data_IF_860130039209
#
_entry.id   IF_860130039209
#
_cell.length_a   1.000
_cell.length_b   1.000
_cell.length_c   1.000
_cell.angle_alpha   90.00
_cell.angle_beta   90.00
_cell.angle_gamma   90.00
#
_symmetry.space_group_name_H-M   'P 1'
#
loop_
_entity.id
_entity.type
_entity.pdbx_description
1 polymer ?
#
# COMPACT_ATOMS: atom_id res chain seq x y z
N UNK A 1 23.42 -90.94 -22.71
CA UNK A 1 23.32 -90.53 -21.40
C UNK A 1 22.33 -89.38 -22.38
N UNK A 2 21.32 -89.61 -22.71
CA UNK A 2 21.19 -88.00 -23.77
C UNK A 2 19.44 -87.30 -23.10
N UNK A 3 19.20 -87.62 -22.51
CA UNK A 3 18.04 -86.81 -21.20
C UNK A 3 18.41 -85.31 -20.09
N UNK A 4 20.21 -85.14 -20.10
CA UNK A 4 19.92 -84.17 -19.22
C UNK A 4 20.44 -82.56 -20.00
N UNK A 5 20.28 -82.54 -21.58
CA UNK A 5 21.20 -81.57 -22.67
C UNK A 5 19.71 -80.89 -22.81
N UNK A 6 18.80 -81.64 -23.26
CA UNK A 6 17.24 -80.98 -23.38
C UNK A 6 16.80 -80.20 -22.52
N UNK A 7 16.40 -81.14 -21.49
CA UNK A 7 15.95 -79.91 -20.01
C UNK A 7 16.76 -78.60 -19.99
N UNK A 8 17.73 -78.50 -19.85
CA UNK A 8 18.75 -77.18 -20.11
C UNK A 8 18.66 -76.13 -21.06
N UNK A 9 18.03 -76.53 -22.09
CA UNK A 9 17.75 -75.56 -22.68
C UNK A 9 16.42 -74.92 -22.63
N UNK A 10 15.11 -75.86 -22.63
CA UNK A 10 14.10 -75.27 -22.93
C UNK A 10 14.06 -74.78 -21.00
N UNK A 11 14.48 -74.61 -20.09
CA UNK A 11 14.80 -73.73 -18.50
C UNK A 11 15.04 -72.44 -18.83
N UNK A 12 16.56 -72.01 -19.79
CA UNK A 12 16.99 -71.15 -20.67
C UNK A 12 16.00 -70.16 -21.51
N UNK A 13 15.27 -70.81 -22.92
CA UNK A 13 14.46 -69.46 -23.07
C UNK A 13 13.56 -69.58 -22.30
N UNK A 14 12.65 -70.68 -21.74
CA UNK A 14 11.68 -69.72 -20.75
C UNK A 14 12.23 -68.72 -19.98
N UNK A 15 13.63 -68.47 -19.48
CA UNK A 15 13.97 -67.47 -18.57
C UNK A 15 14.53 -66.12 -19.40
N UNK A 16 15.11 -66.05 -20.97
CA UNK A 16 14.58 -65.20 -21.96
C UNK A 16 13.54 -64.96 -22.07
N UNK A 17 12.12 -65.94 -21.83
CA UNK A 17 10.59 -65.22 -22.17
C UNK A 17 10.23 -64.39 -21.19
N UNK A 18 10.26 -64.63 -19.91
CA UNK A 18 10.55 -64.03 -18.12
C UNK A 18 11.16 -62.74 -18.74
N UNK A 19 12.62 -62.75 -19.16
CA UNK A 19 13.56 -61.64 -18.75
C UNK A 19 12.80 -60.68 -19.41
N UNK A 20 12.21 -60.97 -21.04
CA UNK A 20 11.74 -60.30 -22.05
C UNK A 20 10.19 -59.49 -21.59
N UNK A 21 9.28 -60.39 -21.06
CA UNK A 21 8.27 -59.62 -20.33
C UNK A 21 8.23 -58.52 -19.16
N UNK A 22 9.21 -58.94 -18.45
CA UNK A 22 10.21 -57.90 -17.56
C UNK A 22 10.18 -56.41 -18.18
N UNK A 23 11.33 -56.61 -19.31
CA UNK A 23 12.08 -55.72 -20.12
C UNK A 23 10.47 -54.96 -20.20
N UNK A 24 9.50 -55.45 -21.51
CA UNK A 24 8.30 -55.15 -21.23
C UNK A 24 7.81 -54.55 -20.39
N UNK A 25 7.15 -54.90 -19.54
CA UNK A 25 6.47 -54.39 -18.25
C UNK A 25 7.50 -53.04 -17.97
N UNK A 26 8.57 -53.11 -18.06
CA UNK A 26 9.51 -52.20 -17.44
C UNK A 26 9.52 -50.47 -18.31
N UNK A 27 9.73 -51.11 -19.84
CA UNK A 27 9.17 -50.16 -20.82
C UNK A 27 8.05 -49.53 -20.95
N UNK A 28 7.02 -50.51 -20.36
CA UNK A 28 5.42 -49.86 -20.20
C UNK A 28 5.64 -48.77 -19.28
N UNK A 29 6.19 -49.19 -17.87
CA UNK A 29 6.23 -48.31 -16.68
C UNK A 29 7.09 -47.21 -16.98
N UNK A 30 8.68 -47.26 -17.66
CA UNK A 30 8.75 -45.77 -18.20
C UNK A 30 8.24 -44.89 -19.13
N UNK A 31 7.37 -45.32 -19.90
CA UNK A 31 6.49 -44.87 -20.93
C UNK A 31 5.51 -44.13 -19.72
N UNK A 32 4.96 -44.86 -18.86
CA UNK A 32 3.85 -44.32 -17.90
C UNK A 32 4.27 -42.94 -17.10
N UNK A 33 5.76 -43.24 -16.47
CA UNK A 33 6.36 -42.14 -15.67
C UNK A 33 6.59 -41.16 -16.82
N UNK A 34 7.01 -41.26 -18.01
CA UNK A 34 7.21 -40.21 -18.89
C UNK A 34 6.20 -39.68 -19.39
N UNK A 35 5.02 -39.90 -19.38
CA UNK A 35 3.90 -39.33 -19.43
C UNK A 35 3.22 -38.80 -18.16
N UNK A 36 3.58 -39.22 -16.94
CA UNK A 36 2.95 -38.36 -16.03
C UNK A 36 3.84 -37.24 -15.74
N UNK A 37 5.65 -37.59 -16.10
CA UNK A 37 6.15 -35.99 -15.90
C UNK A 37 6.13 -35.10 -17.22
N UNK A 38 5.55 -35.17 -18.33
CA UNK A 38 4.94 -34.33 -19.10
C UNK A 38 3.97 -33.77 -18.92
N UNK A 39 2.78 -34.42 -18.36
CA UNK A 39 1.22 -33.75 -17.84
C UNK A 39 2.02 -32.88 -16.61
N UNK A 40 2.77 -33.17 -15.56
CA UNK A 40 3.32 -32.19 -14.43
C UNK A 40 3.84 -31.06 -14.90
N UNK A 41 4.99 -31.35 -15.78
CA UNK A 41 5.18 -30.28 -16.39
C UNK A 41 4.60 -29.01 -17.16
N UNK A 42 4.11 -30.14 -17.58
CA UNK A 42 2.79 -28.73 -18.70
C UNK A 42 1.55 -28.67 -17.67
N UNK A 43 1.23 -28.91 -16.53
CA UNK A 43 0.58 -28.63 -15.02
C UNK A 43 1.53 -27.41 -14.79
N UNK A 44 2.60 -27.54 -14.38
CA UNK A 44 3.49 -26.35 -13.64
C UNK A 44 3.80 -25.14 -14.42
N UNK A 45 4.25 -25.40 -15.80
CA UNK A 45 4.13 -23.98 -16.83
C UNK A 45 2.54 -23.39 -16.96
N UNK A 46 1.73 -23.87 -16.80
CA UNK A 46 0.69 -23.05 -16.80
C UNK A 46 0.04 -22.88 -15.60
N UNK A 47 0.31 -23.05 -14.39
CA UNK A 47 0.25 -22.76 -12.97
C UNK A 47 1.47 -21.25 -13.01
N UNK A 48 2.24 -21.38 -13.21
CA UNK A 48 3.27 -20.62 -13.65
C UNK A 48 2.79 -19.06 -14.43
N UNK A 49 2.56 -19.77 -15.59
CA UNK A 49 1.85 -18.76 -16.39
C UNK A 49 0.45 -17.84 -16.01
N UNK A 50 -0.59 -18.89 -14.98
CA UNK A 50 -1.74 -17.98 -14.30
C UNK A 50 -1.06 -17.65 -13.62
N UNK A 51 0.36 -17.78 -12.52
CA UNK A 51 0.90 -16.95 -11.38
C UNK A 51 1.47 -15.72 -12.18
N UNK A 52 2.23 -15.56 -13.56
CA UNK A 52 2.54 -14.39 -14.30
C UNK A 52 1.63 -13.37 -14.60
N UNK A 53 0.46 -13.85 -14.91
CA UNK A 53 -0.55 -13.53 -15.26
C UNK A 53 -1.15 -12.87 -13.97
N UNK A 54 -1.12 -13.08 -13.23
CA UNK A 54 -2.18 -12.19 -12.16
C UNK A 54 -2.15 -11.25 -11.34
N UNK A 55 -2.68 -10.09 -11.38
CA UNK A 55 -2.16 -8.75 -10.91
C UNK A 55 -1.60 -9.55 -9.82
N UNK A 56 -0.70 -8.23 -9.15
CA UNK A 56 0.40 -7.81 -7.71
C UNK A 56 -0.36 -8.18 -6.70
N UNK A 57 -1.63 -7.89 -6.79
CA UNK A 57 -2.07 -7.46 -5.88
C UNK A 57 -3.95 -8.66 -5.29
N UNK A 58 -3.53 -9.48 -6.51
CA UNK A 58 -4.78 -11.03 -6.20
C UNK A 58 -5.07 -11.52 -5.18
N UNK A 59 -3.92 -11.76 -4.33
CA UNK A 59 -4.54 -12.44 -3.41
C UNK A 59 -4.50 -11.27 -1.94
N UNK A 60 -4.32 -9.92 -2.13
CA UNK A 60 -5.08 -8.95 -1.06
C UNK A 60 -6.47 -9.05 -1.52
N UNK A 61 -6.82 -8.92 -2.88
CA UNK A 61 -8.31 -9.16 -2.95
C UNK A 61 -9.20 -10.20 -2.66
N UNK A 62 -8.63 -11.17 -2.72
CA UNK A 62 -8.83 -12.26 -2.66
C UNK A 62 -9.27 -12.63 -1.21
N UNK A 63 -8.14 -12.42 -0.18
CA UNK A 63 -8.33 -11.84 1.11
C UNK A 63 -9.64 -10.97 1.90
N UNK A 64 -9.50 -9.78 1.27
CA UNK A 64 -10.82 -8.57 1.12
C UNK A 64 -12.37 -9.63 0.86
N UNK A 65 -12.09 -10.46 -0.20
CA UNK A 65 -13.51 -10.92 -0.81
C UNK A 65 -13.92 -11.87 0.20
N UNK A 66 -13.07 -12.96 0.78
CA UNK A 66 -13.02 -13.69 1.58
C UNK A 66 -13.78 -13.30 3.41
N UNK A 67 -12.86 -12.02 3.91
CA UNK A 67 -13.28 -11.34 5.11
C UNK A 67 -14.66 -10.73 4.70
N UNK A 68 -15.22 -10.19 3.56
CA UNK A 68 -16.23 -9.43 3.27
C UNK A 68 -17.15 -10.53 3.52
N UNK A 69 -17.09 -11.88 2.90
CA UNK A 69 -18.82 -13.13 2.78
C UNK A 69 -18.20 -13.61 4.52
N UNK A 70 -17.49 -13.51 4.62
CA UNK A 70 -17.48 -14.29 6.37
C UNK A 70 -17.49 -13.13 7.23
N UNK A 71 -17.83 -11.72 7.31
CA UNK A 71 -18.34 -10.62 7.95
C UNK A 71 -19.54 -10.38 7.34
N UNK A 72 -20.58 -10.79 6.36
CA UNK A 72 -21.73 -10.83 5.86
C UNK A 72 -22.53 -11.99 6.73
N UNK A 73 -21.75 -13.09 6.39
CA UNK A 73 -22.62 -14.72 7.30
C UNK A 73 -22.71 -14.21 8.26
N UNK A 74 -21.56 -13.75 9.47
CA UNK A 74 -21.11 -13.35 10.50
C UNK A 74 -22.33 -12.35 11.07
N UNK A 75 -23.00 -11.47 10.13
CA UNK A 75 -24.08 -10.29 10.27
C UNK A 75 -25.02 -11.51 10.29
N UNK A 76 -25.56 -12.01 9.21
CA UNK A 76 -26.71 -12.70 8.89
C UNK A 76 -27.12 -14.00 10.46
N UNK A 77 -25.96 -14.46 10.66
CA UNK A 77 -26.20 -15.40 12.04
C UNK A 77 -26.45 -14.33 13.19
N UNK A 78 -25.81 -13.57 13.59
CA UNK A 78 -26.56 -12.46 14.84
C UNK A 78 -27.90 -12.25 14.36
N UNK A 79 -28.30 -11.72 13.05
CA UNK A 79 -29.99 -11.49 12.71
C UNK A 79 -30.63 -12.79 13.10
N UNK A 80 -30.30 -13.85 12.60
CA UNK A 80 -31.11 -14.70 12.85
C UNK A 80 -31.14 -15.32 14.34
N UNK A 81 -30.20 -14.62 15.13
CA UNK A 81 -30.31 -14.82 16.57
C UNK A 81 -31.17 -13.66 17.19
N UNK A 82 -30.74 -12.95 16.56
CA UNK A 82 -31.86 -11.30 17.14
C UNK A 82 -30.37 -10.34 17.83
N UNK A 83 -29.35 -10.94 17.84
CA UNK A 83 -28.13 -10.02 18.68
C UNK A 83 -28.06 -8.71 17.41
N UNK A 84 -27.34 -7.84 18.24
CA UNK A 84 -26.72 -6.82 17.67
C UNK A 84 -25.34 -7.04 17.19
N UNK A 85 -24.93 -7.35 15.66
CA UNK A 85 -23.46 -7.87 15.07
C UNK A 85 -22.14 -6.36 15.71
N UNK A 86 -22.61 -5.38 15.71
CA UNK A 86 -22.03 -4.26 15.66
C UNK A 86 -21.73 -4.08 17.19
N UNK A 87 -22.52 -4.28 18.48
CA UNK A 87 -21.80 -4.73 19.57
C UNK A 87 -21.54 -6.11 19.70
N UNK A 88 -21.29 -6.98 19.39
CA UNK A 88 -21.02 -8.25 19.52
C UNK A 88 -18.88 -8.31 19.10
N UNK A 89 -19.32 -7.92 17.66
CA UNK A 89 -17.86 -6.92 17.56
C UNK A 89 -17.31 -6.01 18.19
N UNK A 90 -17.37 -4.90 19.01
CA UNK A 90 -16.82 -4.44 19.77
C UNK A 90 -16.27 -5.16 21.01
N UNK A 91 -17.52 -5.70 21.43
CA UNK A 91 -17.00 -6.63 22.15
C UNK A 91 -15.74 -6.95 22.53
N UNK A 92 -15.09 -7.89 21.09
CA UNK A 92 -14.24 -8.62 21.09
C UNK A 92 -13.27 -7.73 20.66
N UNK A 93 -13.41 -6.46 20.31
CA UNK A 93 -12.26 -5.42 20.01
C UNK A 93 -11.36 -5.20 21.68
N UNK A 94 -9.86 -5.34 21.37
CA UNK A 94 -9.06 -5.16 22.84
C UNK A 94 -9.27 -3.48 22.59
N UNK A 95 -8.47 -2.89 24.18
CA UNK A 95 -8.27 -1.70 24.50
C UNK A 95 -7.11 -0.99 23.36
N UNK A 96 -5.94 -2.01 23.23
CA UNK A 96 -5.08 -1.73 21.94
C UNK A 96 -5.35 -1.21 20.46
N UNK A 97 -6.08 -2.32 20.25
CA UNK A 97 -7.22 -2.34 18.98
C UNK A 97 -7.91 -1.20 18.50
N UNK A 98 -8.74 -0.76 19.91
CA UNK A 98 -9.61 0.13 19.55
C UNK A 98 -8.77 1.80 19.48
N UNK A 99 -7.52 1.80 20.46
CA UNK A 99 -6.89 2.83 20.22
C UNK A 99 -6.31 3.02 18.48
N UNK A 100 -5.73 1.87 18.05
CA UNK A 100 -5.35 1.83 17.22
C UNK A 100 -5.96 1.94 15.72
N UNK A 101 -7.23 1.22 15.89
CA UNK A 101 -8.47 1.76 14.84
C UNK A 101 -8.71 3.46 14.86
N UNK A 102 -8.75 4.04 15.94
CA UNK A 102 -9.14 5.39 16.65
C UNK A 102 -8.02 6.10 15.68
N UNK A 103 -6.92 5.73 16.37
CA UNK A 103 -5.42 6.73 15.48
C UNK A 103 -5.57 6.76 14.11
N UNK A 104 -5.70 5.13 13.45
CA UNK A 104 -5.76 4.63 11.97
C UNK A 104 -6.87 5.97 11.21
N UNK A 105 -8.31 6.14 12.09
CA UNK A 105 -9.29 6.46 11.17
C UNK A 105 -9.11 8.42 11.36
N UNK A 106 -8.25 8.87 12.58
CA UNK A 106 -8.00 10.15 12.72
C UNK A 106 -7.34 10.53 11.89
N UNK A 107 -6.14 9.32 11.09
CA UNK A 107 -5.40 9.87 10.31
C UNK A 107 -5.68 10.01 8.73
N UNK A 108 -6.72 9.40 9.07
CA UNK A 108 -7.31 9.35 7.29
C UNK A 108 -8.30 10.38 7.13
N UNK A 109 -8.79 11.47 8.19
CA UNK A 109 -10.08 12.21 7.97
C UNK A 109 -9.14 13.42 7.74
N UNK A 110 -8.68 13.57 7.16
CA UNK A 110 -8.17 15.18 6.69
C UNK A 110 -6.96 14.74 5.46
N UNK A 111 -7.32 13.65 4.13
CA UNK A 111 -6.29 13.36 3.25
C UNK A 111 -5.94 14.95 3.04
N UNK A 112 -4.91 15.25 2.09
CA UNK A 112 -4.35 16.70 1.43
C UNK A 112 -4.94 16.35 -0.07
N UNK A 113 -6.02 17.16 -0.52
CA UNK A 113 -6.51 16.83 -1.90
C UNK A 113 -5.80 17.07 -2.93
N UNK A 114 -4.98 17.51 -3.19
CA UNK A 114 -3.73 18.13 -3.72
C UNK A 114 -4.38 19.78 -3.74
N UNK A 115 -3.08 20.50 -4.56
CA UNK A 115 -3.10 21.68 -4.73
C UNK A 115 -4.26 22.18 -6.05
N UNK A 116 -5.13 22.73 -5.19
CA UNK A 116 -5.90 23.54 -6.22
C UNK A 116 -5.99 25.27 -6.97
N UNK A 117 -5.66 25.52 -5.45
CA UNK A 117 -5.19 27.54 -5.76
C UNK A 117 -4.90 27.83 -4.29
N UNK A 118 -4.30 28.47 -4.75
CA UNK A 118 -3.57 29.31 -3.24
C UNK A 118 -4.19 29.70 -2.23
N UNK A 119 -5.55 30.11 -2.18
CA UNK A 119 -6.47 30.45 -1.17
C UNK A 119 -7.04 29.56 -0.82
N UNK A 120 -7.06 28.27 -0.92
CA UNK A 120 -7.95 27.22 -0.67
C UNK A 120 -6.59 26.80 0.51
N UNK A 121 -5.22 26.25 -0.54
CA UNK A 121 -4.16 26.00 0.27
C UNK A 121 -4.31 27.11 2.27
N UNK A 122 -4.03 28.30 1.43
CA UNK A 122 -4.17 29.51 2.57
C UNK A 122 -4.89 29.52 3.59
N UNK A 123 -6.05 28.68 3.48
CA UNK A 123 -7.32 28.44 4.51
C UNK A 123 -7.05 27.43 5.09
N UNK A 124 -6.56 26.34 4.61
CA UNK A 124 -6.23 25.10 5.27
C UNK A 124 -4.77 25.16 6.15
N UNK A 125 -3.99 26.12 5.35
CA UNK A 125 -2.48 26.14 6.45
C UNK A 125 -3.15 27.21 8.16
N UNK A 126 -3.81 27.74 7.54
CA UNK A 126 -5.03 28.64 8.57
C UNK A 126 -5.70 28.06 9.50
N UNK A 127 -6.74 26.83 9.30
CA UNK A 127 -7.58 26.43 9.81
C UNK A 127 -6.50 25.23 11.07
N UNK A 128 -5.65 24.86 10.49
CA UNK A 128 -4.27 24.49 11.05
C UNK A 128 -3.93 24.99 12.09
N UNK A 129 -3.49 26.04 12.29
CA UNK A 129 -2.67 27.20 13.05
C UNK A 129 -3.54 27.39 14.01
N UNK A 130 -4.77 27.55 13.98
CA UNK A 130 -6.02 28.46 14.50
C UNK A 130 -6.12 26.87 15.43
N UNK A 131 -6.31 25.74 15.09
CA UNK A 131 -6.70 24.34 15.87
C UNK A 131 -5.31 24.19 16.88
N UNK A 132 -4.08 24.75 16.58
CA UNK A 132 -2.71 24.39 17.41
C UNK A 132 -2.64 25.15 18.20
N UNK A 133 -3.21 26.73 18.42
CA UNK A 133 -3.45 27.40 18.87
C UNK A 133 -4.12 27.10 20.27
N UNK A 134 -3.66 27.51 21.81
CA UNK A 134 -3.92 27.17 22.98
C UNK A 134 -4.27 28.42 23.53
N UNK A 135 -5.33 28.55 23.61
CA UNK A 135 -5.85 30.42 24.50
C UNK A 135 -5.39 29.97 25.81
N UNK A 136 -4.76 31.16 26.91
CA UNK A 136 -4.82 31.19 28.22
C UNK A 136 -6.14 31.71 28.93
N UNK A 137 -6.78 31.10 29.41
CA UNK A 137 -7.99 32.00 29.64
C UNK A 137 -7.53 33.12 30.73
N UNK A 138 -6.35 32.46 32.03
CA UNK A 138 -6.19 33.64 32.94
C UNK A 138 -5.56 35.30 32.58
N UNK A 139 -5.25 34.87 31.47
CA UNK A 139 -4.45 36.34 30.58
C UNK A 139 -5.65 36.47 29.71
N UNK A 140 -6.96 36.02 29.68
CA UNK A 140 -7.80 37.13 29.08
C UNK A 140 -8.44 37.21 30.04
N UNK A 141 -8.53 37.02 31.13
CA UNK A 141 -9.31 37.58 32.17
C UNK A 141 -8.68 38.77 32.37
N UNK A 142 -7.47 38.07 32.54
CA UNK A 142 -6.78 39.76 33.23
C UNK A 142 -6.75 40.70 32.23
N UNK A 143 -6.65 40.23 30.90
CA UNK A 143 -6.36 41.68 30.01
C UNK A 143 -7.79 42.42 30.13
N UNK A 144 -9.43 41.56 30.27
CA UNK A 144 -10.97 41.63 30.08
C UNK A 144 -10.91 43.08 31.35
N UNK A 145 -10.29 42.54 32.18
CA UNK A 145 -10.64 43.47 33.33
C UNK A 145 -9.82 44.95 33.47
N UNK A 146 -8.57 44.51 32.83
CA UNK A 146 -7.56 45.77 32.35
C UNK A 146 -8.59 46.60 31.22
N UNK A 147 -9.31 46.38 29.95
CA UNK A 147 -9.52 46.77 29.40
C UNK A 147 -11.17 47.71 29.62
N UNK A 148 -11.85 46.32 30.43
CA UNK A 148 -13.05 46.89 30.64
C UNK A 148 -13.55 47.09 29.67
N UNK A 149 -14.91 47.77 29.22
CA UNK A 149 -15.80 48.03 28.17
C UNK A 149 -15.29 47.95 27.04
N UNK A 150 -14.43 48.31 26.79
CA UNK A 150 -12.93 48.77 25.85
C UNK A 150 -12.45 47.42 24.58
N UNK A 151 -12.88 45.95 26.02
CA UNK A 151 -12.72 44.63 25.54
C UNK A 151 -13.40 44.23 24.37
N UNK A 152 -14.70 44.46 24.57
CA UNK A 152 -15.87 44.20 23.02
C UNK A 152 -15.73 45.21 22.36
N UNK A 153 -15.11 46.04 22.32
CA UNK A 153 -15.16 47.18 21.68
C UNK A 153 -16.00 47.11 19.62
N UNK A 154 -16.26 47.90 19.93
CA UNK A 154 -16.98 48.54 18.04
C UNK A 154 -16.52 48.84 17.25
N UNK A 155 -16.51 48.94 16.06
CA UNK A 155 -15.46 49.06 14.79
C UNK A 155 -14.50 50.48 14.52
N UNK A 156 -15.33 51.40 15.60
CA UNK A 156 -15.03 52.32 15.86
C UNK A 156 -14.06 52.86 17.50
N UNK A 157 -14.39 51.87 18.16
CA UNK A 157 -13.41 51.78 19.46
C UNK A 157 -11.61 52.03 18.99
N UNK A 158 -10.94 53.05 19.93
CA UNK A 158 -10.05 52.96 19.70
C UNK A 158 -8.95 52.36 20.76
N UNK A 159 -8.43 51.01 20.39
CA UNK A 159 -8.20 50.48 21.67
C UNK A 159 -5.75 50.64 21.38
N UNK A 160 -5.77 51.51 20.37
CA UNK A 160 -3.82 51.37 20.02
C UNK A 160 -3.35 52.29 21.25
N UNK A 161 -2.54 51.59 21.60
CA UNK A 161 -1.92 52.31 23.16
C UNK A 161 -2.27 51.93 24.50
N UNK A 162 -3.58 51.05 24.28
CA UNK A 162 -3.45 50.64 25.63
C UNK A 162 -3.07 49.23 25.90
N UNK A 163 -2.71 48.35 25.08
CA UNK A 163 -2.06 47.04 25.34
C UNK A 163 -0.56 47.01 24.69
N UNK A 164 0.21 46.52 25.56
CA UNK A 164 1.54 46.26 25.64
C UNK A 164 1.83 44.72 25.62
N UNK A 165 2.15 44.26 24.76
CA UNK A 165 2.84 42.99 24.31
C UNK A 165 4.19 42.47 25.30
N UNK A 166 3.52 41.56 25.82
CA UNK A 166 4.44 40.92 26.84
C UNK A 166 5.65 39.98 26.36
N UNK A 167 6.81 39.98 26.31
CA UNK A 167 8.13 39.08 26.01
C UNK A 167 7.87 38.14 25.72
N UNK A 168 6.99 37.12 26.72
CA UNK A 168 6.66 35.88 26.52
C UNK A 168 5.36 35.80 25.13
N UNK A 169 4.66 36.53 24.98
CA UNK A 169 3.84 36.29 24.21
C UNK A 169 4.50 36.55 22.92
N UNK A 170 5.49 37.47 22.58
CA UNK A 170 6.63 37.47 21.78
C UNK A 170 6.95 36.38 21.03
N UNK A 171 8.05 35.49 22.24
CA UNK A 171 8.93 34.63 22.38
C UNK A 171 7.70 33.39 21.69
N UNK A 172 6.21 33.20 22.18
CA UNK A 172 5.97 32.47 21.59
C UNK A 172 4.84 32.24 19.89
N UNK A 173 4.92 33.88 19.61
CA UNK A 173 4.71 33.90 18.00
C UNK A 173 5.91 33.62 17.45
N UNK A 174 7.68 34.07 17.87
CA UNK A 174 8.26 33.39 16.93
C UNK A 174 8.86 32.30 16.84
N UNK A 175 8.51 31.28 18.43
CA UNK A 175 8.61 29.90 18.17
C UNK A 175 7.47 29.61 17.26
N UNK A 176 6.39 29.85 16.94
CA UNK A 176 5.54 29.37 16.14
C UNK A 176 5.22 29.44 14.45
N UNK A 177 6.20 31.15 13.89
CA UNK A 177 6.83 31.53 12.97
C UNK A 177 7.59 30.61 12.84
N UNK A 178 9.10 29.76 13.03
CA UNK A 178 10.04 29.25 13.05
C UNK A 178 9.11 27.83 12.44
N UNK A 179 8.06 26.72 13.52
CA UNK A 179 7.37 25.72 13.16
C UNK A 179 7.08 26.12 11.83
N UNK A 180 6.50 27.22 11.36
CA UNK A 180 5.73 27.53 10.34
C UNK A 180 6.91 27.27 9.03
N UNK A 181 7.69 27.64 9.36
CA UNK A 181 8.91 27.89 8.01
C UNK A 181 9.70 26.82 8.27
N UNK A 182 10.05 25.91 9.12
CA UNK A 182 10.21 24.26 8.95
C UNK A 182 9.58 23.76 8.65
N UNK A 183 7.97 23.87 8.53
CA UNK A 183 7.22 22.82 7.92
C UNK A 183 7.24 23.42 6.40
N UNK A 184 7.34 24.68 5.95
CA UNK A 184 7.26 25.16 4.73
C UNK A 184 8.41 24.27 3.45
N UNK A 185 9.78 24.42 4.66
CA UNK A 185 11.00 23.92 3.84
C UNK A 185 10.67 22.34 3.16
N UNK A 186 9.89 21.51 4.32
CA UNK A 186 9.66 19.95 4.19
C UNK A 186 8.52 19.80 3.28
N UNK A 187 7.89 21.20 2.75
CA UNK A 187 6.75 20.58 1.68
C UNK A 187 7.37 19.92 0.41
N UNK A 188 8.36 20.17 -0.14
CA UNK A 188 8.59 18.86 -1.14
C UNK A 188 9.67 18.19 -0.56
N UNK A 189 9.51 17.07 -0.17
CA UNK A 189 10.09 15.97 -0.32
C UNK A 189 10.72 15.06 -1.28
N UNK A 190 12.23 15.08 -0.99
CA UNK A 190 12.92 14.63 -2.09
C UNK A 190 12.94 13.11 -2.28
N UNK A 191 12.55 12.46 -3.38
CA UNK A 191 12.68 11.21 -3.60
C UNK A 191 14.18 10.34 -3.37
N UNK A 192 13.78 9.58 -2.58
CA UNK A 192 15.19 8.46 -3.34
C UNK A 192 15.68 8.19 -4.41
N UNK A 193 17.13 8.58 -4.56
CA UNK A 193 17.45 8.10 -5.66
C UNK A 193 17.37 6.35 -5.72
N UNK A 194 17.36 5.79 -7.31
CA UNK A 194 17.11 4.45 -7.11
C UNK A 194 18.34 4.39 -8.18
N UNK A 195 19.74 4.24 -7.26
CA UNK A 195 20.71 3.53 -8.81
C UNK A 195 20.58 2.38 -9.82
N UNK A 196 19.58 1.69 -9.19
CA UNK A 196 19.66 0.30 -10.42
C UNK A 196 18.61 1.07 -11.82
N UNK A 197 18.33 2.06 -11.70
CA UNK A 197 16.79 2.62 -12.69
C UNK A 197 17.76 3.23 -13.60
N UNK A 198 17.49 3.01 -15.31
CA UNK A 198 17.91 3.45 -15.96
C UNK A 198 18.16 4.78 -16.65
N UNK A 199 19.38 5.28 -16.55
CA UNK A 199 19.69 6.59 -16.75
C UNK A 199 19.28 7.19 -17.73
N UNK A 200 18.40 7.88 -18.44
CA UNK A 200 18.20 8.65 -19.46
C UNK A 200 18.76 10.26 -19.17
N UNK A 201 19.52 10.20 -18.77
CA UNK A 201 19.88 11.96 -18.42
C UNK A 201 21.42 12.14 -18.33
N UNK A 202 21.82 13.44 -18.68
CA UNK A 202 23.60 13.31 -18.34
C UNK A 202 24.05 14.35 -17.09
N UNK A 203 22.95 15.38 -16.92
CA UNK A 203 23.05 16.09 -15.98
C UNK A 203 21.88 16.00 -14.59
N UNK A 204 21.91 17.08 -14.03
CA UNK A 204 20.63 16.92 -12.60
C UNK A 204 19.34 17.77 -13.63
N UNK A 205 20.12 18.65 -14.26
CA UNK A 205 18.65 19.44 -15.06
C UNK A 205 18.00 18.69 -15.56
N UNK A 206 18.74 17.96 -16.69
CA UNK A 206 18.29 17.12 -17.41
C UNK A 206 17.41 15.96 -16.99
N UNK A 207 17.83 15.51 -15.82
CA UNK A 207 17.18 14.41 -15.20
C UNK A 207 15.45 15.21 -14.85
N UNK A 208 15.46 16.27 -14.15
CA UNK A 208 14.27 17.10 -13.82
C UNK A 208 13.66 17.52 -14.79
N UNK A 209 14.22 17.66 -16.05
CA UNK A 209 13.42 17.98 -16.95
C UNK A 209 12.62 17.04 -17.94
N UNK A 210 13.66 15.50 -18.24
CA UNK A 210 13.13 14.10 -18.04
C UNK A 210 11.70 13.62 -17.62
N UNK A 211 12.36 14.12 -15.77
CA UNK A 211 10.80 13.45 -15.25
C UNK A 211 9.94 14.83 -15.37
N UNK A 212 9.73 15.83 -15.71
CA UNK A 212 8.56 16.86 -16.35
C UNK A 212 7.94 16.15 -17.81
N UNK A 213 8.81 15.50 -18.27
CA UNK A 213 8.08 15.23 -19.52
C UNK A 213 7.40 13.83 -19.47
N UNK A 214 8.15 13.12 -18.45
CA UNK A 214 7.56 11.63 -18.17
C UNK A 214 5.95 12.10 -17.37
N UNK A 215 6.01 13.28 -16.25
CA UNK A 215 4.56 13.23 -16.35
C UNK A 215 3.80 14.04 -16.80
N UNK A 216 3.99 14.56 -17.74
CA UNK A 216 2.80 14.72 -18.90
C UNK A 216 3.07 14.60 -20.19
N UNK A 217 3.21 13.59 -20.36
CA UNK A 217 4.04 12.84 -21.62
C UNK A 217 3.57 11.17 -21.38
N UNK A 218 3.81 10.58 -20.69
CA UNK A 218 4.36 9.22 -19.92
C UNK A 218 3.11 8.48 -20.51
N UNK A 219 1.92 9.50 -19.79
CA UNK A 219 0.56 8.18 -20.66
C UNK A 219 0.70 8.06 -21.94
N UNK A 220 0.72 8.96 -22.31
CA UNK A 220 0.41 8.90 -23.74
C UNK A 220 1.36 8.45 -24.90
N UNK A 221 2.90 8.17 -24.21
CA UNK A 221 4.36 7.76 -25.05
C UNK A 221 4.32 6.39 -24.34
N UNK A 222 3.76 5.82 -23.88
CA UNK A 222 3.74 4.00 -23.03
C UNK A 222 4.17 3.46 -24.03
N UNK A 223 3.62 3.33 -25.23
CA UNK A 223 3.34 2.06 -25.98
C UNK A 223 4.75 2.38 -26.85
N UNK A 224 5.14 3.50 -26.88
CA UNK A 224 6.36 3.47 -27.90
C UNK A 224 7.57 3.51 -26.59
N UNK A 225 7.29 3.44 -25.53
CA UNK A 225 8.12 3.40 -24.51
C UNK A 225 8.46 1.71 -24.88
N UNK A 226 6.99 0.90 -24.52
CA UNK A 226 7.38 -0.39 -24.22
C UNK A 226 8.16 -1.22 -25.49
N UNK A 227 7.40 -0.32 -26.77
CA UNK A 227 8.17 -1.06 -28.25
C UNK A 227 9.77 -0.46 -28.23
N UNK A 228 10.30 0.12 -27.61
CA UNK A 228 11.73 0.16 -27.14
C UNK A 228 12.29 -0.79 -26.45
N UNK A 229 11.84 -0.58 -25.60
CA UNK A 229 12.45 -1.76 -24.87
C UNK A 229 11.71 -3.16 -25.20
N UNK A 230 11.35 -3.59 -26.10
CA UNK A 230 10.89 -5.06 -26.94
C UNK A 230 12.06 -4.86 -28.04
N UNK A 231 12.56 -3.78 -28.18
CA UNK A 231 13.79 -3.81 -29.75
C UNK A 231 13.24 -3.38 -31.09
N UNK A 232 11.81 -2.87 -30.72
CA UNK A 232 11.06 -1.86 -32.15
C UNK A 232 10.62 -3.03 -33.14
N UNK A 233 10.45 -4.03 -32.97
CA UNK A 233 9.59 -5.24 -33.12
C UNK A 233 7.71 -4.60 -32.68
N UNK A 234 7.37 -4.13 -33.92
CA UNK A 234 6.22 -4.22 -33.61
C UNK A 234 5.10 -5.61 -34.30
#
# INVERSE_FOLDING_TARGET
MDKAASSTSSSQSAMADMKYGEMLKRLKELHTKRNEARMQNHKEVVEEDKRNKLPTNWEARKRQAEWIMQDEAARNEAETKGEDYERKKLLNIDATEAQRIARKKKSKQNPDPGFSDYEQAAIRSYNRLVKNIKPNMETYEEAKEKLGPAFYGDPNTILHGLHEDKKEAIDKMVTNLEKQIAKREKYSRRRMHNDDADIDYINERNARFNQKLERFYGEYTRETKLNLERGTAI
#
